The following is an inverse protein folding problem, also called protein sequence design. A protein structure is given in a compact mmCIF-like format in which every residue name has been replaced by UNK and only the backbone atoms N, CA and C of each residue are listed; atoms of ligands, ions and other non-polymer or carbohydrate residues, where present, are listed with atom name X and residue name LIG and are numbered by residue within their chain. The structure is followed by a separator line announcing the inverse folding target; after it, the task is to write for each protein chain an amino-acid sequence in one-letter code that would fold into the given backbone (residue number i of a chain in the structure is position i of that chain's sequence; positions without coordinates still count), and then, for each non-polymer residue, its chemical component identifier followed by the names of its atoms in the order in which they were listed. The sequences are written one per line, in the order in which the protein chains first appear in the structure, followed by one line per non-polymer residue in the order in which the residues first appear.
data_IF_097956602329
#
_entry.id   IF_097956602329
#
_cell.length_a   1.000
_cell.length_b   1.000
_cell.length_c   1.000
_cell.angle_alpha   90.00
_cell.angle_beta   90.00
_cell.angle_gamma   90.00
#
_symmetry.space_group_name_H-M   'P 1'
#
loop_
_entity.id
_entity.type
_entity.pdbx_description
1 polymer ?
#
# COMPACT_ATOMS: atom_id res chain seq x y z
N UNK A 1 -17.42 20.35 79.54
CA UNK A 1 -16.37 20.87 80.54
C UNK A 1 -15.25 21.11 80.01
N UNK A 2 -14.82 22.42 80.55
CA UNK A 2 -13.98 22.97 80.91
C UNK A 2 -12.87 22.60 79.90
N UNK A 3 -11.98 24.25 79.12
CA UNK A 3 -11.24 25.26 79.82
C UNK A 3 -9.89 25.15 79.53
N UNK A 4 -8.95 25.68 79.20
CA UNK A 4 -8.55 26.91 79.22
C UNK A 4 -7.58 26.99 78.04
N UNK A 5 -7.66 28.56 78.04
CA UNK A 5 -6.78 30.09 77.35
C UNK A 5 -5.61 29.76 77.96
N UNK A 6 -4.43 30.50 77.61
CA UNK A 6 -3.83 31.92 77.63
C UNK A 6 -2.22 32.05 77.11
N UNK A 7 -2.56 33.20 76.36
CA UNK A 7 -1.73 34.37 76.45
C UNK A 7 -0.40 34.09 76.04
N UNK A 8 -0.25 35.02 74.67
CA UNK A 8 0.62 36.06 74.34
C UNK A 8 1.85 36.14 74.82
N UNK A 9 2.98 36.28 73.73
CA UNK A 9 3.87 37.84 73.84
C UNK A 9 4.18 38.21 72.30
N UNK A 10 4.87 39.47 72.63
CA UNK A 10 4.52 40.35 70.99
C UNK A 10 6.06 40.83 71.44
N UNK A 11 6.67 39.86 70.08
CA UNK A 11 8.12 41.60 69.80
C UNK A 11 8.00 41.79 68.81
N UNK A 12 8.14 43.54 68.89
CA UNK A 12 8.04 44.41 67.89
C UNK A 12 9.86 44.13 66.94
N UNK A 13 10.32 43.42 65.50
CA UNK A 13 11.72 44.10 65.54
C UNK A 13 11.36 44.46 63.67
N UNK A 14 11.36 46.04 63.50
CA UNK A 14 11.25 47.36 62.74
C UNK A 14 12.73 46.99 61.26
N UNK A 15 12.29 47.42 60.40
CA UNK A 15 12.64 46.54 58.97
C UNK A 15 14.65 47.18 58.34
N UNK A 16 14.70 46.12 58.04
CA UNK A 16 15.41 46.48 57.02
C UNK A 16 15.67 46.87 55.45
N UNK A 17 15.85 47.30 54.83
CA UNK A 17 15.67 47.23 53.00
C UNK A 17 16.67 46.96 52.33
N UNK A 18 16.91 45.62 51.47
CA UNK A 18 17.81 45.55 50.14
C UNK A 18 16.66 44.03 49.96
N UNK A 19 16.78 43.52 48.61
CA UNK A 19 17.63 44.38 47.60
C UNK A 19 16.68 43.67 46.19
N UNK A 20 15.90 44.81 45.76
CA UNK A 20 15.62 44.28 43.90
C UNK A 20 16.04 43.28 43.32
N UNK A 21 15.61 42.15 43.05
CA UNK A 21 16.49 40.99 41.77
C UNK A 21 15.60 39.96 41.49
N UNK A 22 13.98 40.01 41.68
CA UNK A 22 13.36 39.00 40.80
C UNK A 22 13.54 39.59 39.34
N UNK A 23 14.65 38.34 38.73
CA UNK A 23 14.85 38.42 37.26
C UNK A 23 13.57 37.00 36.79
N UNK A 24 12.53 37.93 36.20
CA UNK A 24 11.81 37.22 35.60
C UNK A 24 12.14 36.34 34.22
N UNK A 25 12.95 35.45 34.70
CA UNK A 25 12.94 34.67 32.83
C UNK A 25 11.37 34.14 32.59
N UNK A 26 11.49 34.64 31.39
CA UNK A 26 10.07 35.01 30.13
C UNK A 26 10.84 33.80 29.54
N UNK A 27 10.43 32.64 30.16
CA UNK A 27 10.75 31.64 29.17
C UNK A 27 9.93 31.37 28.00
N UNK A 28 10.20 31.79 26.97
CA UNK A 28 9.97 32.34 25.39
C UNK A 28 9.80 30.69 25.18
N UNK A 29 9.09 29.96 25.39
CA UNK A 29 8.39 29.10 24.48
C UNK A 29 8.17 29.15 23.31
N UNK A 30 9.11 29.01 22.11
CA UNK A 30 8.85 29.45 21.08
C UNK A 30 8.28 28.04 20.58
N UNK A 31 6.89 28.54 19.74
CA UNK A 31 6.20 27.83 19.48
C UNK A 31 7.37 27.39 18.27
N UNK A 32 7.92 26.01 17.88
CA UNK A 32 8.90 25.98 17.03
C UNK A 32 8.02 25.98 15.42
N UNK A 33 7.97 26.69 14.27
CA UNK A 33 7.50 27.05 13.51
C UNK A 33 8.45 26.36 12.32
N UNK A 34 8.73 25.07 13.20
CA UNK A 34 9.95 24.43 11.63
C UNK A 34 9.15 23.59 10.94
N UNK A 35 9.76 23.01 10.23
CA UNK A 35 9.54 22.14 8.72
C UNK A 35 8.91 20.89 9.39
N UNK A 36 8.49 20.34 10.76
CA UNK A 36 8.28 19.20 11.74
C UNK A 36 9.45 18.03 11.34
N UNK A 37 9.04 17.27 11.90
CA UNK A 37 9.87 16.20 11.97
C UNK A 37 9.78 15.07 10.97
N UNK A 38 10.52 14.74 9.77
CA UNK A 38 10.25 14.02 8.88
C UNK A 38 10.36 12.45 9.46
N UNK A 39 9.21 12.00 8.21
CA UNK A 39 8.36 10.85 8.73
C UNK A 39 9.47 9.55 8.31
N UNK A 40 10.04 8.54 9.37
CA UNK A 40 10.47 7.32 9.07
C UNK A 40 10.14 6.53 8.30
N UNK A 41 10.93 5.65 7.57
CA UNK A 41 10.79 4.30 7.39
C UNK A 41 10.09 4.49 5.91
N UNK A 42 9.88 6.02 5.05
CA UNK A 42 9.53 5.80 3.91
C UNK A 42 10.33 5.41 2.61
N UNK A 43 9.51 4.39 1.93
CA UNK A 43 10.07 4.07 0.84
C UNK A 43 9.77 4.40 -0.43
N UNK A 44 10.21 4.57 -1.51
CA UNK A 44 10.11 5.21 -2.80
C UNK A 44 11.01 4.38 -4.04
N UNK A 45 9.79 4.20 -4.66
CA UNK A 45 9.91 3.59 -5.80
C UNK A 45 9.28 4.49 -7.44
N UNK A 46 10.11 4.35 -8.59
CA UNK A 46 9.95 4.67 -9.78
C UNK A 46 10.54 3.79 -10.66
N UNK A 47 9.18 3.90 -11.62
CA UNK A 47 9.31 2.17 -12.70
C UNK A 47 7.78 3.14 -13.91
N UNK A 48 8.49 2.33 -15.07
CA UNK A 48 8.33 2.63 -16.49
C UNK A 48 7.23 0.96 -17.08
N UNK A 49 6.25 0.99 -17.17
CA UNK A 49 5.98 -0.43 -17.98
C UNK A 49 5.41 -1.14 -17.30
N UNK A 50 4.25 -1.05 -16.23
CA UNK A 50 4.06 -1.87 -15.19
C UNK A 50 4.84 -2.53 -14.05
N UNK A 51 5.39 -1.28 -13.66
CA UNK A 51 6.91 -1.93 -12.92
C UNK A 51 8.15 -2.69 -13.47
N UNK A 52 7.95 -2.80 -15.05
CA UNK A 52 9.00 -3.76 -15.69
C UNK A 52 10.58 -2.93 -15.80
N UNK A 53 10.69 -1.56 -15.57
CA UNK A 53 11.93 -1.22 -15.75
C UNK A 53 11.93 0.01 -14.54
N UNK A 54 12.86 -0.21 -13.97
CA UNK A 54 13.32 1.00 -12.86
C UNK A 54 13.64 2.25 -13.69
N UNK A 55 13.56 3.75 -12.96
CA UNK A 55 13.25 4.58 -13.62
C UNK A 55 14.14 5.25 -12.53
N UNK A 56 15.21 6.19 -12.91
CA UNK A 56 16.51 7.07 -11.62
C UNK A 56 16.96 5.92 -11.06
N UNK A 57 17.49 6.56 -9.89
CA UNK A 57 18.85 5.75 -8.64
C UNK A 57 18.01 4.76 -7.55
N UNK A 58 18.22 3.80 -7.20
CA UNK A 58 18.13 3.08 -6.38
C UNK A 58 18.65 3.13 -5.13
N UNK A 59 17.90 3.29 -4.00
CA UNK A 59 18.61 3.67 -2.61
C UNK A 59 17.29 4.38 -1.79
N UNK A 60 17.69 4.78 -0.43
CA UNK A 60 16.63 5.41 0.27
C UNK A 60 16.58 6.83 -0.03
N UNK A 61 15.21 7.18 -0.24
CA UNK A 61 14.80 8.68 -0.19
C UNK A 61 15.39 9.57 0.58
N UNK A 62 15.58 10.78 0.17
CA UNK A 62 15.75 11.86 1.10
C UNK A 62 14.39 12.38 1.38
N UNK A 63 14.19 12.51 2.35
CA UNK A 63 12.84 12.78 3.29
C UNK A 63 12.77 13.97 3.71
N UNK A 64 11.88 15.22 3.79
CA UNK A 64 11.58 16.32 4.09
C UNK A 64 10.90 16.17 5.56
N UNK A 65 10.88 17.55 5.95
CA UNK A 65 9.93 17.23 6.87
C UNK A 65 8.32 17.66 6.83
N UNK A 66 7.43 17.35 7.19
CA UNK A 66 6.44 17.46 6.77
C UNK A 66 5.14 17.27 5.57
N UNK A 67 6.38 16.19 4.55
CA UNK A 67 6.29 16.55 3.30
C UNK A 67 5.06 15.85 2.43
N UNK A 68 5.12 16.04 1.22
CA UNK A 68 3.79 15.41 0.32
C UNK A 68 4.56 14.31 -0.54
N UNK A 69 3.29 13.81 -1.05
CA UNK A 69 3.97 12.47 -1.83
C UNK A 69 4.88 13.27 -3.28
N UNK A 70 4.26 14.67 -3.66
CA UNK A 70 5.13 15.88 -4.43
C UNK A 70 6.06 16.03 -4.20
N UNK A 71 6.34 16.80 -3.17
CA UNK A 71 7.41 16.82 -2.60
C UNK A 71 8.48 15.79 -2.11
N UNK A 72 8.26 14.68 -1.83
CA UNK A 72 8.88 13.22 -1.79
C UNK A 72 9.70 13.51 -3.30
N UNK A 73 9.17 13.29 -4.45
CA UNK A 73 9.41 12.58 -5.82
C UNK A 73 10.22 14.00 -5.92
N UNK A 74 10.03 15.06 -6.25
CA UNK A 74 10.79 16.55 -7.07
C UNK A 74 11.94 16.53 -5.46
N UNK A 75 12.27 16.00 -4.68
CA UNK A 75 13.40 16.37 -3.90
C UNK A 75 14.26 15.09 -4.28
N UNK A 76 14.08 13.89 -4.67
CA UNK A 76 14.71 12.76 -5.36
C UNK A 76 14.73 12.53 -7.15
N UNK A 77 13.99 13.35 -7.74
CA UNK A 77 14.68 13.28 -9.31
C UNK A 77 13.98 13.98 -9.50
N UNK A 78 14.18 14.45 -10.88
CA UNK A 78 13.87 15.33 -12.31
C UNK A 78 12.83 15.83 -12.34
N UNK A 79 11.61 16.44 -11.88
CA UNK A 79 10.50 16.92 -12.37
C UNK A 79 9.34 17.34 -13.23
N UNK A 80 8.94 17.32 -14.29
CA UNK A 80 8.38 18.12 -14.91
C UNK A 80 6.97 18.51 -14.40
N UNK A 81 6.00 19.18 -14.63
CA UNK A 81 4.58 19.48 -13.90
C UNK A 81 4.03 20.09 -15.06
N UNK A 82 2.31 19.87 -15.56
CA UNK A 82 1.86 20.38 -15.51
C UNK A 82 0.42 21.19 -14.43
N UNK A 83 -0.21 22.45 -14.91
CA UNK A 83 -1.09 22.78 -14.03
C UNK A 83 -1.17 22.70 -12.71
N UNK A 84 0.06 23.86 -12.72
CA UNK A 84 0.03 24.65 -11.15
C UNK A 84 1.16 23.47 -10.49
N UNK A 85 1.56 22.63 -11.06
CA UNK A 85 2.09 21.25 -10.38
C UNK A 85 1.38 20.26 -9.82
N UNK A 86 0.22 20.07 -10.52
CA UNK A 86 -1.01 18.89 -9.88
C UNK A 86 -0.83 17.69 -10.60
N UNK A 87 0.06 17.83 -11.84
CA UNK A 87 0.06 16.35 -12.92
C UNK A 87 1.44 16.65 -13.32
N UNK A 88 1.86 15.13 -13.10
CA UNK A 88 3.31 15.13 -13.43
C UNK A 88 3.07 14.81 -14.76
N UNK A 89 4.03 15.42 -15.18
CA UNK A 89 4.31 15.41 -17.04
C UNK A 89 5.21 14.64 -17.09
N UNK A 90 6.83 14.50 -16.78
CA UNK A 90 7.53 13.85 -16.71
C UNK A 90 8.42 13.30 -15.70
N UNK A 91 9.29 12.50 -15.76
CA UNK A 91 10.13 12.41 -14.14
C UNK A 91 11.41 11.25 -15.21
N UNK A 92 12.39 11.99 -14.74
CA UNK A 92 14.11 11.91 -15.37
C UNK A 92 13.95 11.33 -16.94
N UNK A 93 12.96 12.31 -17.29
CA UNK A 93 12.53 12.80 -19.05
C UNK A 93 11.70 11.65 -19.43
N UNK A 94 11.50 10.88 -18.44
CA UNK A 94 10.40 9.52 -18.58
C UNK A 94 8.91 10.63 -19.01
N UNK A 95 8.27 10.75 -20.30
CA UNK A 95 7.02 11.63 -20.30
C UNK A 95 5.45 10.40 -20.58
N UNK A 96 4.85 10.91 -19.61
CA UNK A 96 3.19 10.66 -20.36
C UNK A 96 3.17 11.18 -21.56
N UNK A 97 1.82 11.02 -22.05
CA UNK A 97 1.61 11.08 -23.43
C UNK A 97 0.51 10.05 -24.65
N UNK A 98 1.63 9.70 -25.65
CA UNK A 98 0.89 8.46 -26.55
C UNK A 98 2.26 7.83 -26.58
N UNK A 99 2.41 6.55 -26.35
CA UNK A 99 3.67 5.42 -26.16
C UNK A 99 3.03 4.09 -27.13
N UNK A 100 3.62 4.27 -28.16
CA UNK A 100 3.27 3.24 -28.73
C UNK A 100 2.19 2.76 -29.90
N UNK A 101 1.23 4.21 -29.97
CA UNK A 101 0.04 4.26 -29.86
C UNK A 101 -1.16 4.44 -29.01
N UNK A 102 -0.99 4.41 -27.91
CA UNK A 102 -1.43 3.91 -26.98
C UNK A 102 -1.71 5.01 -25.59
N UNK A 103 -2.31 5.79 -25.19
CA UNK A 103 -2.37 6.30 -24.02
C UNK A 103 -1.48 6.29 -22.98
N UNK A 104 -0.34 6.77 -22.18
CA UNK A 104 0.16 6.56 -20.74
C UNK A 104 0.24 7.57 -20.01
N UNK A 105 0.29 7.47 -18.85
CA UNK A 105 0.59 8.29 -18.29
C UNK A 105 1.25 7.77 -16.52
N UNK A 106 1.31 8.84 -16.11
CA UNK A 106 2.27 8.84 -14.36
C UNK A 106 1.11 8.66 -13.25
N UNK A 107 0.94 7.25 -12.74
CA UNK A 107 0.47 7.12 -11.84
C UNK A 107 1.56 6.83 -10.58
N UNK A 108 0.73 7.04 -9.67
CA UNK A 108 1.26 6.98 -8.07
C UNK A 108 0.80 6.25 -7.16
N UNK A 109 1.33 4.75 -6.43
CA UNK A 109 0.30 4.37 -5.12
C UNK A 109 0.62 4.24 -4.16
N UNK A 110 0.21 4.35 -2.73
CA UNK A 110 0.28 4.55 -2.12
C UNK A 110 0.30 3.19 -0.92
N UNK A 111 1.10 2.91 -0.81
CA UNK A 111 1.13 0.93 0.07
C UNK A 111 0.79 0.26 -0.81
N UNK A 112 0.51 0.63 -1.92
CA UNK A 112 -0.10 -0.36 -3.13
C UNK A 112 -1.70 -0.15 -3.41
N UNK A 113 -2.08 0.73 -2.99
CA UNK A 113 -3.15 1.84 -3.56
C UNK A 113 -2.89 2.94 -4.30
N UNK A 114 -3.69 2.93 -5.39
CA UNK A 114 -3.89 4.27 -6.15
C UNK A 114 -4.46 5.12 -5.49
N UNK A 115 -3.97 6.47 -5.34
CA UNK A 115 -4.53 7.64 -4.81
C UNK A 115 -4.92 7.81 -5.43
N UNK A 116 -6.14 8.04 -4.38
CA UNK A 116 -7.59 9.00 -4.91
C UNK A 116 -7.13 10.37 -4.69
N UNK A 117 -6.41 11.21 -4.42
CA UNK A 117 -5.72 12.75 -4.59
C UNK A 117 -4.31 12.78 -5.54
N UNK A 118 -4.19 14.17 -5.77
CA UNK A 118 -3.84 14.56 -6.39
C UNK A 118 -2.00 14.38 -5.39
N UNK A 119 -0.59 13.81 -6.05
CA UNK A 119 0.62 14.56 -5.42
C UNK A 119 0.41 15.33 -4.14
N UNK A 120 0.04 16.20 -4.79
CA UNK A 120 0.56 17.57 -3.90
C UNK A 120 -0.26 17.43 -2.82
N UNK A 121 -1.29 17.00 -2.65
CA UNK A 121 -2.45 16.99 -1.73
C UNK A 121 -2.33 15.76 -0.91
N UNK A 122 -1.41 14.90 -1.14
CA UNK A 122 -1.34 13.41 -0.14
C UNK A 122 0.25 13.84 0.52
N UNK A 123 -0.35 13.99 2.18
CA UNK A 123 1.05 13.75 2.93
C UNK A 123 1.01 12.17 3.38
N UNK A 124 2.59 12.34 3.55
CA UNK A 124 3.51 11.17 3.88
C UNK A 124 2.89 10.62 5.30
N UNK A 125 2.98 9.55 5.52
CA UNK A 125 2.75 8.92 6.79
C UNK A 125 4.39 7.79 7.31
N UNK A 126 4.60 7.77 8.52
CA UNK A 126 6.15 6.99 8.76
C UNK A 126 5.56 5.47 8.27
N UNK A 127 6.73 5.02 7.45
CA UNK A 127 6.41 3.78 6.67
C UNK A 127 6.10 3.66 5.49
N UNK A 128 4.93 4.97 4.97
CA UNK A 128 4.52 4.85 3.82
C UNK A 128 5.56 3.99 2.27
N UNK A 129 5.19 3.55 1.36
CA UNK A 129 5.40 2.82 0.33
C UNK A 129 5.30 3.59 -1.00
N UNK A 130 5.82 4.49 -1.33
CA UNK A 130 5.26 5.34 -2.77
C UNK A 130 5.87 4.65 -3.94
N UNK A 131 5.00 4.37 -4.73
CA UNK A 131 5.30 3.73 -6.14
C UNK A 131 4.86 4.58 -7.33
N UNK A 132 5.82 5.40 -7.85
CA UNK A 132 5.11 6.13 -9.41
C UNK A 132 5.42 4.93 -10.66
N UNK A 133 4.63 4.84 -11.37
CA UNK A 133 4.72 3.60 -12.44
C UNK A 133 4.05 5.05 -13.64
N UNK A 134 4.84 4.66 -14.56
CA UNK A 134 4.71 5.30 -15.99
C UNK A 134 3.62 4.24 -17.24
N UNK A 135 2.34 3.82 -17.06
CA UNK A 135 1.77 3.14 -17.63
C UNK A 135 0.93 3.33 -18.68
N UNK A 136 0.24 2.41 -20.03
CA UNK A 136 -0.54 2.45 -19.84
C UNK A 136 -1.64 2.44 -20.23
N UNK A 137 -2.78 3.24 -20.15
CA UNK A 137 -4.43 3.30 -19.69
C UNK A 137 -5.48 2.60 -20.52
N UNK A 138 -4.93 2.35 -21.67
CA UNK A 138 -6.32 1.96 -22.63
C UNK A 138 -7.32 1.08 -22.20
N UNK A 139 -6.69 -0.15 -21.57
CA UNK A 139 -7.55 -0.68 -21.23
C UNK A 139 -8.16 -0.55 -19.87
N UNK A 140 -8.08 0.32 -18.75
CA UNK A 140 -8.76 0.48 -17.40
C UNK A 140 -8.05 2.10 -16.71
N UNK A 141 -8.75 3.02 -16.68
CA UNK A 141 -8.92 4.12 -16.34
C UNK A 141 -7.86 4.17 -13.76
N UNK A 142 -7.71 3.24 -14.22
CA UNK A 142 -7.89 2.69 -12.96
C UNK A 142 -7.04 1.46 -12.57
N UNK A 143 -6.31 1.10 -11.75
CA UNK A 143 -5.86 -0.11 -10.94
C UNK A 143 -5.86 0.06 -9.50
N UNK A 144 -7.13 -0.26 -8.87
CA UNK A 144 -7.45 0.68 -7.75
C UNK A 144 -6.38 -0.40 -6.86
N UNK A 145 -5.55 -1.36 -6.59
CA UNK A 145 -4.66 -1.94 -5.66
C UNK A 145 -3.32 -2.61 -6.39
N UNK A 146 -2.78 -2.96 -6.22
CA UNK A 146 -1.20 -3.61 -6.78
C UNK A 146 -0.58 -4.26 -5.39
N UNK A 147 -0.28 -5.24 -5.81
CA UNK A 147 1.16 -6.44 -4.98
C UNK A 147 2.27 -5.55 -4.74
N UNK A 148 2.67 -4.91 -5.16
CA UNK A 148 4.32 -4.43 -5.22
C UNK A 148 5.01 -3.75 -4.25
N UNK A 149 3.58 -3.11 -3.62
CA UNK A 149 4.19 -2.55 -2.51
C UNK A 149 4.38 -3.59 -0.89
N UNK A 150 4.02 -5.16 -1.20
CA UNK A 150 3.84 -5.60 -0.20
C UNK A 150 5.42 -5.31 0.74
N UNK A 151 5.40 -5.67 2.10
CA UNK A 151 4.11 -6.15 3.07
C UNK A 151 3.48 -5.10 3.10
N UNK A 152 3.47 -3.85 2.79
CA UNK A 152 1.95 -2.73 2.81
C UNK A 152 0.57 -3.65 1.90
N UNK A 153 -0.37 -3.43 2.12
CA UNK A 153 -0.75 -2.26 3.67
C UNK A 153 -1.46 -2.89 4.56
N UNK A 154 -0.53 -4.20 4.92
CA UNK A 154 -0.72 -4.91 6.24
C UNK A 154 0.19 -4.34 7.38
N UNK A 155 1.10 -3.39 7.11
CA UNK A 155 1.90 -2.93 8.80
C UNK A 155 1.95 -1.84 8.80
N UNK A 156 1.65 -0.68 8.04
CA UNK A 156 1.35 0.75 8.39
C UNK A 156 -0.36 1.51 7.67
N UNK A 157 -1.31 0.43 6.51
CA UNK A 157 -1.97 0.79 6.02
C UNK A 157 -2.14 1.62 5.64
N UNK A 158 -3.55 2.61 5.09
CA UNK A 158 -3.56 3.25 4.20
C UNK A 158 -4.22 4.68 4.62
N UNK A 159 -3.44 5.78 4.15
CA UNK A 159 -3.90 6.91 4.76
C UNK A 159 -3.47 7.30 5.87
N UNK A 160 -2.75 6.40 6.66
CA UNK A 160 -2.59 6.17 8.14
C UNK A 160 -3.04 5.37 9.19
N UNK A 161 -4.49 5.01 8.31
CA UNK A 161 -5.14 4.13 8.78
C UNK A 161 -5.24 2.18 8.69
N UNK A 162 -4.82 1.94 9.88
CA UNK A 162 -4.63 0.43 9.94
C UNK A 162 -5.71 -0.63 9.97
N UNK A 163 -6.31 -1.34 9.03
CA UNK A 163 -6.96 -2.02 9.02
C UNK A 163 -6.83 -3.28 9.53
N UNK A 164 -7.93 -4.30 10.29
CA UNK A 164 -7.51 -5.48 10.59
C UNK A 164 -7.79 -6.41 9.62
N UNK A 165 -7.09 -7.50 9.93
CA UNK A 165 -6.84 -8.46 8.78
C UNK A 165 -7.58 -9.72 8.66
N UNK A 166 -7.75 -9.91 7.48
CA UNK A 166 -8.47 -11.24 7.98
C UNK A 166 -8.58 -12.41 7.13
N UNK A 167 -7.73 -13.25 7.48
CA UNK A 167 -7.60 -14.51 6.35
C UNK A 167 -8.85 -15.50 6.32
N UNK A 168 -9.16 -15.53 4.81
CA UNK A 168 -10.14 -16.63 4.55
C UNK A 168 -9.90 -17.38 3.30
N UNK A 169 -10.29 -18.37 4.25
CA UNK A 169 -9.49 -20.01 3.55
C UNK A 169 -10.54 -20.60 2.99
N UNK A 170 -10.36 -21.24 1.88
CA UNK A 170 -11.83 -21.57 1.21
C UNK A 170 -11.49 -23.52 1.95
N UNK A 171 -10.57 -23.80 2.43
CA UNK A 171 -10.02 -24.80 2.78
C UNK A 171 -9.23 -24.48 4.03
N UNK A 172 -9.62 -23.96 5.05
CA UNK A 172 -8.68 -23.88 6.88
C UNK A 172 -7.70 -24.65 6.88
N UNK A 173 -7.77 -25.94 6.49
CA UNK A 173 -6.55 -26.72 6.63
C UNK A 173 -5.91 -26.81 5.75
N UNK A 174 -5.77 -26.59 4.45
CA UNK A 174 -4.88 -26.29 3.48
C UNK A 174 -3.41 -25.93 3.52
N UNK A 175 -2.41 -26.47 3.68
CA UNK A 175 -1.13 -25.88 3.41
C UNK A 175 -0.95 -24.46 3.01
N UNK A 176 -1.63 -23.86 1.92
CA UNK A 176 -1.86 -22.73 1.47
C UNK A 176 -2.52 -21.72 2.73
N UNK A 177 -3.59 -21.45 3.58
CA UNK A 177 -4.13 -21.33 3.78
C UNK A 177 -3.02 -20.81 5.24
N UNK A 178 -2.16 -21.94 5.91
CA UNK A 178 -1.19 -21.91 6.77
C UNK A 178 -0.22 -21.31 6.37
N UNK A 179 0.30 -20.96 5.25
CA UNK A 179 1.50 -20.44 4.90
C UNK A 179 1.26 -19.01 4.85
N UNK A 180 -0.12 -18.43 4.46
CA UNK A 180 -0.82 -16.96 4.15
C UNK A 180 -0.55 -16.61 6.08
N UNK A 181 -1.28 -16.95 6.70
CA UNK A 181 -0.89 -16.82 7.85
C UNK A 181 0.46 -17.06 8.82
N UNK A 182 1.42 -18.00 8.65
CA UNK A 182 2.64 -17.67 8.77
C UNK A 182 3.61 -16.51 7.99
N UNK A 183 3.28 -16.16 6.77
CA UNK A 183 3.85 -14.61 6.42
C UNK A 183 3.59 -13.94 7.41
N UNK A 184 1.96 -13.49 7.31
CA UNK A 184 1.67 -11.99 8.00
C UNK A 184 1.79 -12.17 9.47
N UNK A 185 1.96 -13.49 9.95
CA UNK A 185 2.34 -13.90 11.72
C UNK A 185 3.99 -13.02 11.67
N UNK A 186 4.95 -13.60 10.85
CA UNK A 186 6.41 -13.42 10.73
C UNK A 186 6.37 -11.88 10.57
N UNK A 187 5.70 -11.15 10.04
CA UNK A 187 5.43 -9.30 9.90
C UNK A 187 5.10 -8.90 10.97
N UNK A 188 4.36 -9.74 12.01
CA UNK A 188 4.10 -9.08 12.98
C UNK A 188 2.34 -8.51 13.14
N UNK A 189 2.01 -9.09 11.90
CA UNK A 189 0.33 -8.51 11.93
C UNK A 189 -0.27 -9.93 12.62
N UNK A 190 -1.45 -9.03 12.85
CA UNK A 190 -3.02 -9.81 13.72
C UNK A 190 -3.24 -10.22 12.34
N UNK A 191 -3.74 -11.47 12.12
CA UNK A 191 -4.46 -11.73 11.20
C UNK A 191 -5.82 -12.69 11.39
N UNK A 192 -7.06 -12.35 11.79
CA UNK A 192 -7.91 -13.11 11.70
C UNK A 192 -8.36 -14.74 11.34
N UNK A 193 -8.77 -15.76 11.17
CA UNK A 193 -9.43 -16.37 10.56
C UNK A 193 -10.65 -16.30 10.40
N UNK A 194 -11.03 -16.92 8.95
CA UNK A 194 -12.31 -16.94 8.65
C UNK A 194 -12.67 -18.14 7.02
N UNK A 195 -13.74 -18.49 7.30
CA UNK A 195 -14.34 -19.05 5.86
C UNK A 195 -14.58 -17.89 4.87
N UNK A 196 -13.96 -18.55 3.69
CA UNK A 196 -14.26 -17.17 2.73
C UNK A 196 -16.00 -17.03 2.71
N UNK A 197 -16.25 -15.25 2.38
CA UNK A 197 -17.71 -14.85 2.36
C UNK A 197 -17.91 -14.27 1.27
N UNK A 198 -18.74 -14.19 0.58
CA UNK A 198 -19.44 -13.59 -0.56
C UNK A 198 -19.85 -12.01 -0.26
N UNK A 199 -19.70 -11.65 1.35
CA UNK A 199 -20.03 -10.11 1.73
C UNK A 199 -18.82 -9.41 1.64
N UNK A 200 -18.63 -8.10 0.83
CA UNK A 200 -17.74 -7.24 1.04
C UNK A 200 -17.41 -6.25 2.14
N UNK A 201 -16.26 -6.56 2.76
CA UNK A 201 -16.31 -5.37 3.90
C UNK A 201 -15.01 -4.54 3.84
N UNK A 202 -16.15 -3.09 3.98
CA UNK A 202 -15.43 -2.10 3.48
C UNK A 202 -14.35 -1.57 4.89
N UNK A 203 -14.01 -2.53 5.53
CA UNK A 203 -13.05 -1.90 7.14
C UNK A 203 -12.38 -3.42 7.31
N UNK A 204 -12.23 -4.56 6.25
CA UNK A 204 -11.18 -4.74 6.51
C UNK A 204 -10.64 -5.53 5.47
N UNK A 205 -8.93 -5.54 5.60
CA UNK A 205 -8.13 -6.32 4.64
C UNK A 205 -8.60 -7.15 4.36
N UNK A 206 -8.73 -7.88 3.84
CA UNK A 206 -9.39 -9.44 3.51
C UNK A 206 -8.66 -9.96 2.12
N UNK A 207 -7.87 -11.54 3.02
CA UNK A 207 -6.72 -12.09 2.11
C UNK A 207 -7.67 -13.54 1.62
N UNK A 208 -8.26 -13.29 0.65
CA UNK A 208 -8.69 -14.81 0.35
C UNK A 208 -7.65 -15.73 -0.19
N UNK A 209 -8.13 -16.94 -0.01
CA UNK A 209 -6.50 -18.17 0.17
C UNK A 209 -7.46 -19.55 -0.24
N UNK A 210 -7.02 -20.15 -1.49
CA UNK A 210 -7.53 -21.17 -2.25
C UNK A 210 -8.08 -21.79 -4.02
N UNK A 211 -8.09 -22.34 -4.33
CA UNK A 211 -8.48 -22.45 -5.97
C UNK A 211 -9.23 -21.37 -6.27
N UNK A 212 -9.62 -20.52 -7.30
CA UNK A 212 -9.95 -19.36 -7.36
C UNK A 212 -11.46 -19.92 -7.78
N UNK A 213 -12.01 -21.18 -7.89
CA UNK A 213 -13.42 -21.82 -8.04
C UNK A 213 -14.10 -22.09 -6.75
N UNK A 214 -12.92 -21.93 -5.33
CA UNK A 214 -13.60 -22.45 -4.38
C UNK A 214 -13.84 -21.13 -3.49
N UNK A 215 -13.38 -19.62 -4.29
CA UNK A 215 -13.12 -18.25 -3.53
C UNK A 215 -15.03 -17.58 -3.36
N UNK A 216 -16.00 -18.56 -3.66
CA UNK A 216 -17.14 -17.38 -3.87
C UNK A 216 -17.49 -16.53 -4.45
N UNK A 217 -18.53 -16.27 -4.80
CA UNK A 217 -18.95 -15.20 -5.72
C UNK A 217 -18.65 -13.26 -5.40
N UNK A 218 -18.12 -13.42 -4.20
CA UNK A 218 -18.00 -12.00 -4.15
C UNK A 218 -17.54 -11.09 -5.30
N UNK A 219 -18.09 -9.89 -5.24
CA UNK A 219 -18.07 -8.72 -6.45
C UNK A 219 -16.17 -8.59 -6.34
N UNK A 220 -15.11 -8.70 -6.01
CA UNK A 220 -14.00 -8.68 -5.76
C UNK A 220 -13.70 -10.03 -6.36
N UNK A 221 -13.59 -11.03 -6.16
CA UNK A 221 -13.48 -12.16 -6.59
C UNK A 221 -13.67 -12.59 -8.45
N UNK A 222 -15.61 -12.30 -8.39
CA UNK A 222 -16.16 -11.80 -9.94
C UNK A 222 -14.89 -10.99 -11.23
N UNK A 223 -14.34 -9.47 -10.25
CA UNK A 223 -13.92 -8.47 -10.92
C UNK A 223 -12.38 -8.83 -11.26
N UNK A 224 -11.56 -9.52 -10.23
CA UNK A 224 -10.27 -10.14 -10.54
C UNK A 224 -10.69 -11.30 -11.76
N UNK A 225 -11.37 -12.13 -11.75
CA UNK A 225 -11.71 -13.25 -12.46
C UNK A 225 -11.67 -12.79 -14.48
N UNK A 226 -12.56 -11.57 -14.40
CA UNK A 226 -13.49 -10.52 -15.51
C UNK A 226 -11.91 -9.85 -16.22
N UNK A 227 -10.81 -9.43 -15.58
CA UNK A 227 -9.69 -8.92 -16.08
C UNK A 227 -9.42 -7.29 -15.61
N UNK A 228 -8.85 -6.81 -16.31
CA UNK A 228 -8.56 -5.21 -15.95
C UNK A 228 -9.43 -4.30 -16.28
N UNK A 229 -10.37 -4.68 -17.11
CA UNK A 229 -11.91 -3.53 -17.11
C UNK A 229 -12.47 -3.21 -15.85
N UNK A 230 -12.07 -4.32 -14.84
CA UNK A 230 -12.49 -4.39 -13.48
C UNK A 230 -11.81 -4.56 -12.30
N UNK A 231 -11.26 -5.15 -12.73
CA UNK A 231 -9.69 -4.99 -10.89
C UNK A 231 -8.98 -4.63 -11.51
N UNK A 232 -8.10 -3.60 -11.88
CA UNK A 232 -7.17 -3.67 -12.71
C UNK A 232 -5.98 -4.89 -12.84
N UNK A 233 -6.19 -6.06 -12.73
CA UNK A 233 -5.68 -7.36 -13.20
C UNK A 233 -5.61 -7.66 -14.39
N UNK A 234 -4.51 -8.03 -14.87
CA UNK A 234 -4.41 -8.21 -16.11
C UNK A 234 -3.91 -9.81 -16.25
N UNK A 235 -4.92 -10.02 -15.87
CA UNK A 235 -5.13 -11.89 -15.84
C UNK A 235 -6.57 -12.27 -15.70
N UNK A 236 -7.19 -13.52 -16.21
CA UNK A 236 -8.51 -13.64 -16.56
C UNK A 236 -8.03 -15.10 -16.33
N UNK A 237 -9.26 -15.82 -15.46
CA UNK A 237 -9.98 -17.47 -15.03
C UNK A 237 -10.72 -17.54 -15.53
N UNK A 238 -10.80 -18.99 -16.81
CA UNK A 238 -11.81 -19.23 -17.27
C UNK A 238 -13.28 -19.33 -16.08
N UNK A 239 -14.26 -19.68 -16.66
CA UNK A 239 -15.62 -19.77 -16.15
C UNK A 239 -15.51 -21.10 -15.04
N UNK A 240 -14.48 -22.08 -14.87
CA UNK A 240 -14.50 -23.48 -14.13
C UNK A 240 -13.58 -22.84 -13.42
N UNK A 241 -12.72 -21.70 -13.33
CA UNK A 241 -11.19 -21.22 -12.52
C UNK A 241 -10.09 -22.91 -13.49
N UNK A 242 -10.36 -23.07 -13.88
CA UNK A 242 -9.24 -24.42 -14.10
C UNK A 242 -7.94 -24.11 -15.00
N UNK A 243 -8.18 -22.56 -15.90
CA UNK A 243 -7.48 -21.48 -16.69
C UNK A 243 -7.08 -20.25 -16.27
N UNK A 244 -5.88 -19.99 -16.45
CA UNK A 244 -5.80 -18.76 -15.99
C UNK A 244 -4.94 -18.28 -17.14
N UNK A 245 -5.27 -17.05 -17.50
CA UNK A 245 -4.82 -16.33 -19.19
C UNK A 245 -4.04 -15.13 -18.58
N UNK A 246 -2.88 -15.02 -19.25
CA UNK A 246 -2.28 -13.73 -19.10
C UNK A 246 -2.50 -13.29 -20.04
N UNK A 247 -2.46 -11.54 -19.21
CA UNK A 247 -2.79 -10.29 -20.60
C UNK A 247 -1.56 -9.80 -20.82
N UNK A 248 -1.23 -8.83 -22.15
CA UNK A 248 -0.46 -7.57 -22.24
C UNK A 248 -0.96 -6.60 -22.04
N UNK A 249 0.21 -5.23 -21.65
CA UNK A 249 -0.64 -4.01 -21.51
C UNK A 249 -2.07 -3.65 -22.21
N UNK A 250 -2.40 -4.00 -23.57
CA UNK A 250 -3.12 -4.03 -24.28
C UNK A 250 -4.74 -4.95 -24.58
N UNK A 251 -4.83 -5.50 -23.00
CA UNK A 251 -5.83 -6.70 -22.52
C UNK A 251 -5.73 -8.04 -23.73
N UNK A 252 -4.57 -8.27 -24.35
CA UNK A 252 -4.86 -9.41 -25.25
C UNK A 252 -4.00 -10.55 -24.42
N UNK A 253 -4.66 -11.89 -24.86
CA UNK A 253 -4.05 -13.04 -24.28
C UNK A 253 -2.66 -13.10 -24.73
N UNK A 254 -2.07 -13.61 -24.21
CA UNK A 254 -0.43 -13.67 -24.40
C UNK A 254 -0.48 -15.42 -24.25
N UNK A 255 -0.74 -15.85 -22.80
CA UNK A 255 -0.70 -17.50 -22.34
C UNK A 255 -1.77 -17.97 -21.79
N UNK A 256 -1.75 -18.72 -21.93
CA UNK A 256 -2.82 -19.61 -21.20
C UNK A 256 -2.09 -20.51 -20.07
N UNK A 257 -2.17 -20.34 -18.82
CA UNK A 257 -1.82 -21.57 -18.07
C UNK A 257 -3.16 -22.75 -17.28
N UNK A 258 -2.79 -23.74 -17.33
CA UNK A 258 -3.72 -25.11 -16.93
C UNK A 258 -3.27 -25.05 -15.35
N UNK A 259 -3.52 -26.60 -15.42
CA UNK A 259 -3.40 -27.11 -13.71
C UNK A 259 -1.94 -26.87 -12.99
N UNK A 260 -2.44 -26.66 -11.98
CA UNK A 260 -1.07 -26.22 -10.79
C UNK A 260 -1.17 -24.24 -11.08
N UNK A 261 -1.34 -23.59 -11.85
CA UNK A 261 -0.67 -22.36 -11.75
C UNK A 261 -1.40 -21.33 -10.69
N UNK A 262 -0.55 -20.56 -10.15
CA UNK A 262 -0.46 -19.32 -9.43
C UNK A 262 -1.03 -18.05 -9.44
N UNK A 263 -2.01 -17.37 -8.83
CA UNK A 263 -1.79 -15.94 -8.75
C UNK A 263 -2.08 -15.31 -7.52
N UNK A 264 -1.02 -14.23 -7.45
CA UNK A 264 -1.07 -13.22 -6.50
C UNK A 264 -1.70 -12.17 -7.14
N UNK A 265 -2.95 -11.67 -6.93
CA UNK A 265 -3.81 -10.29 -6.77
C UNK A 265 -4.16 -9.19 -5.63
N UNK A 266 -4.52 -7.93 -5.94
CA UNK A 266 -5.32 -7.29 -5.09
C UNK A 266 -5.90 -6.36 -6.44
N UNK A 267 -7.37 -6.32 -5.49
CA UNK A 267 -8.14 -4.85 -5.88
C UNK A 267 -8.69 -4.26 -5.15
N UNK A 268 -9.93 -3.48 -5.31
CA UNK A 268 -10.54 -2.79 -4.65
C UNK A 268 -11.01 -2.00 -5.21
N UNK A 269 -12.74 -2.01 -4.53
CA UNK A 269 -14.14 -1.43 -4.56
C UNK A 269 -14.08 0.44 -4.20
N UNK A 270 -13.91 0.89 -4.65
CA UNK A 270 -14.14 2.64 -4.65
C UNK A 270 -13.67 3.34 -3.76
N UNK A 271 -13.28 3.00 -2.40
CA UNK A 271 -12.52 3.88 -0.76
C UNK A 271 -12.68 2.38 -0.11
N UNK A 272 -13.32 1.25 -0.23
CA UNK A 272 -13.11 0.34 0.79
C UNK A 272 -11.24 -0.09 0.93
N UNK A 273 -11.25 -0.76 2.11
CA UNK A 273 -9.72 -1.87 2.49
C UNK A 273 -9.70 -2.97 0.91
N UNK A 274 -8.35 -2.88 0.77
CA UNK A 274 -8.00 -3.72 -0.85
C UNK A 274 -9.05 -5.08 -0.46
N UNK A 275 -8.89 -6.13 -1.53
CA UNK A 275 -8.87 -7.53 -1.13
C UNK A 275 -7.60 -7.97 -2.13
N UNK A 276 -7.12 -9.12 -1.14
CA UNK A 276 -6.04 -9.51 -1.31
C UNK A 276 -6.30 -11.24 -2.17
N UNK A 277 -6.03 -11.27 -3.43
CA UNK A 277 -6.25 -12.81 -3.74
C UNK A 277 -5.16 -13.86 -3.82
N UNK A 278 -4.75 -14.80 -3.21
CA UNK A 278 -3.64 -15.88 -3.29
C UNK A 278 -4.13 -17.22 -3.65
N UNK A 279 -4.29 -17.67 -4.93
CA UNK A 279 -5.21 -18.25 -5.38
C UNK A 279 -4.28 -18.82 -6.50
N UNK A 280 -5.20 -19.80 -7.16
CA UNK A 280 -4.56 -20.52 -8.34
C UNK A 280 -5.76 -21.75 -9.20
N UNK A 281 -5.12 -22.15 -10.27
CA UNK A 281 -6.28 -22.73 -11.28
C UNK A 281 -7.01 -23.73 -10.26
N UNK A 282 -6.36 -23.82 -9.03
CA UNK A 282 -6.22 -25.81 -8.59
C UNK A 282 -5.40 -25.49 -6.88
N UNK A 283 -5.67 -26.32 -5.92
CA UNK A 283 -4.62 -26.49 -4.54
C UNK A 283 -3.62 -26.21 -4.76
N UNK A 284 -2.87 -27.15 -5.98
CA UNK A 284 -1.28 -26.38 -5.91
C UNK A 284 -1.17 -25.10 -6.84
N UNK A 285 -1.87 -24.38 -7.39
CA UNK A 285 -1.34 -23.31 -7.82
C UNK A 285 -1.87 -22.33 -6.71
N UNK A 286 -2.98 -22.35 -5.67
CA UNK A 286 -3.11 -21.46 -4.32
C UNK A 286 -1.84 -21.99 -3.29
N UNK A 287 -1.18 -23.07 -3.37
CA UNK A 287 -0.06 -23.72 -2.27
C UNK A 287 0.99 -22.91 -3.02
N UNK A 288 1.39 -22.46 -4.21
CA UNK A 288 2.55 -21.89 -4.90
C UNK A 288 2.58 -20.69 -5.06
N UNK A 289 1.35 -19.75 -5.56
CA UNK A 289 0.95 -18.64 -4.48
C UNK A 289 1.69 -17.97 -3.06
N UNK A 290 0.78 -18.99 -2.38
CA UNK A 290 1.26 -18.48 -1.14
C UNK A 290 2.71 -18.93 -0.62
N UNK A 291 3.51 -19.52 -0.67
CA UNK A 291 4.52 -19.70 -0.92
C UNK A 291 5.81 -18.50 -1.73
N UNK A 292 5.14 -17.90 -2.71
CA UNK A 292 5.86 -16.62 -3.06
C UNK A 292 5.33 -15.25 -2.57
N UNK A 293 4.42 -15.71 -1.94
CA UNK A 293 3.88 -14.81 -0.70
C UNK A 293 5.75 -13.58 -0.58
N UNK A 294 6.15 -12.76 -1.13
CA UNK A 294 7.24 -12.24 -0.20
C UNK A 294 7.37 -10.80 -1.17
N UNK A 295 8.03 -10.23 -0.05
CA UNK A 295 8.58 -8.63 -0.44
C UNK A 295 9.76 -8.55 -1.54
N UNK A 296 10.64 -9.61 -1.97
CA UNK A 296 11.07 -9.93 -3.10
C UNK A 296 10.85 -10.25 -4.27
N UNK A 297 9.40 -11.28 -4.19
CA UNK A 297 8.68 -11.76 -5.23
C UNK A 297 7.89 -10.78 -5.80
N UNK A 298 7.48 -10.13 -4.67
CA UNK A 298 5.79 -8.95 -5.14
C UNK A 298 6.57 -7.66 -5.74
N UNK A 299 7.56 -7.54 -5.63
CA UNK A 299 8.34 -5.67 -5.58
C UNK A 299 8.21 -5.59 -7.29
N UNK A 300 7.26 -4.21 -7.51
CA UNK A 300 7.04 -3.82 -9.07
C UNK A 300 6.10 -4.28 -9.51
N UNK A 301 5.60 -5.86 -8.98
CA UNK A 301 4.48 -6.16 -9.46
C UNK A 301 3.11 -5.86 -9.33
N UNK A 302 2.07 -5.69 -10.80
CA UNK A 302 0.95 -5.37 -10.62
C UNK A 302 0.01 -6.67 -9.55
N UNK A 303 0.27 -7.58 -10.42
CA UNK A 303 0.07 -8.93 -9.67
C UNK A 303 0.51 -9.59 -10.54
N UNK A 304 1.08 -11.10 -10.07
CA UNK A 304 2.00 -11.90 -10.05
C UNK A 304 1.34 -13.23 -10.03
N UNK A 305 1.58 -14.03 -11.44
CA UNK A 305 1.49 -15.30 -11.71
C UNK A 305 2.20 -15.94 -11.48
N UNK A 306 2.08 -17.23 -11.14
CA UNK A 306 2.86 -18.61 -11.26
C UNK A 306 2.91 -19.95 -12.01
N UNK A 307 3.55 -20.04 -12.85
CA UNK A 307 2.94 -21.04 -13.67
C UNK A 307 3.65 -22.32 -12.89
N UNK A 308 3.49 -23.50 -13.20
CA UNK A 308 3.25 -24.80 -12.39
C UNK A 308 4.77 -25.62 -12.24
N UNK A 309 5.95 -24.83 -13.02
CA UNK A 309 7.44 -24.93 -12.82
C UNK A 309 7.79 -24.21 -11.59
N UNK A 310 7.02 -23.26 -11.45
CA UNK A 310 7.48 -22.47 -10.26
C UNK A 310 8.01 -20.81 -10.52
N UNK A 311 7.78 -21.20 -11.98
CA UNK A 311 8.76 -19.34 -12.82
C UNK A 311 7.54 -18.34 -12.84
N UNK A 312 7.76 -17.08 -11.72
CA UNK A 312 7.24 -16.11 -11.64
C UNK A 312 7.02 -15.32 -12.97
N UNK A 313 5.57 -14.93 -13.36
CA UNK A 313 5.51 -14.11 -14.24
C UNK A 313 4.56 -12.63 -13.76
N UNK A 314 5.38 -11.49 -13.85
CA UNK A 314 4.48 -10.10 -13.09
C UNK A 314 3.68 -9.86 -14.56
N UNK A 315 1.98 -9.60 -14.12
CA UNK A 315 1.34 -9.35 -15.03
C UNK A 315 0.92 -7.89 -15.25
N UNK A 316 0.43 -7.09 -16.21
CA UNK A 316 0.90 -7.63 -17.49
C UNK A 316 1.60 -7.82 -18.03
N UNK A 317 1.79 -8.60 -18.79
CA UNK A 317 3.04 -9.64 -19.55
C UNK A 317 3.61 -8.47 -20.52
N UNK A 318 5.10 -8.15 -20.50
CA UNK A 318 5.44 -7.15 -21.18
C UNK A 318 5.94 -7.84 -22.64
N UNK A 319 5.95 -7.01 -23.27
CA UNK A 319 6.76 -7.59 -24.78
C UNK A 319 8.29 -8.13 -24.89
#
# INVERSE_FOLDING_TARGET
MRHARSHIARSLGVPGPFGLGALVALLLAGCGIGPGQAPSGIRLSVTDGFGARAVGLSGAPRVGGQETVMGLLMRNYQVKTRFGGGFVESIEGHSGGTQAGEPSDWFYYVNGVEAPKGAADTNLQAGDRIWWDLHDWSQTQEIPAVVGSYPEPFLDGIEGRRYPVRVECAEPSSSACATVHDRLSALGVPAAGAAVSDEEDQLTLRVLVGPYSALGDSLSVHDVGAGPRYSGVYARFSGSGSALTLLDPAGKPVRTLGAGAGLIAATRYGKEAPVWLITGTDAAGANLAASSLSESALRNCFALALEPSGTAQPVPVGP
#
